data_IF_034108242915
#
_entry.id   IF_034108242915
#
_cell.length_a   1.000
_cell.length_b   1.000
_cell.length_c   1.000
_cell.angle_alpha   90.00
_cell.angle_beta   90.00
_cell.angle_gamma   90.00
#
_symmetry.space_group_name_H-M   'P 1'
#
loop_
_entity.id
_entity.type
_entity.pdbx_description
1 polymer ?
#
# COMPACT_ATOMS: atom_id res chain seq x y z
N UNK A 1 43.87 -30.47 43.64
CA UNK A 1 44.62 -29.42 43.97
C UNK A 1 44.70 -28.96 42.88
N UNK A 2 43.92 -27.39 41.90
CA UNK A 2 42.74 -26.30 42.16
C UNK A 2 42.12 -26.39 40.36
N UNK A 3 41.32 -25.96 39.80
CA UNK A 3 40.29 -25.12 40.11
C UNK A 3 40.94 -23.80 39.01
N UNK A 4 39.63 -22.96 38.66
CA UNK A 4 39.63 -21.86 37.82
C UNK A 4 39.91 -21.97 36.28
N UNK A 5 39.58 -21.20 35.47
CA UNK A 5 38.26 -19.90 35.20
C UNK A 5 38.17 -19.79 34.35
N UNK A 6 36.17 -19.81 34.39
CA UNK A 6 35.70 -19.34 32.83
C UNK A 6 36.35 -17.54 32.35
N UNK A 7 36.05 -17.32 31.46
CA UNK A 7 35.34 -15.70 31.15
C UNK A 7 34.23 -15.44 30.38
N UNK A 8 32.74 -15.54 30.42
CA UNK A 8 32.25 -15.16 29.71
C UNK A 8 32.40 -13.37 28.64
N UNK A 9 31.53 -13.79 27.69
CA UNK A 9 31.77 -12.76 26.62
C UNK A 9 31.40 -12.26 25.07
N UNK A 10 29.71 -11.85 25.10
CA UNK A 10 29.95 -11.39 24.19
C UNK A 10 29.52 -12.07 22.89
N UNK A 11 28.30 -11.91 22.49
CA UNK A 11 27.82 -11.78 21.60
C UNK A 11 28.12 -10.88 20.49
N UNK A 12 28.15 -10.82 19.33
CA UNK A 12 27.95 -9.74 18.64
C UNK A 12 27.73 -10.49 17.18
N UNK A 13 26.54 -10.26 16.69
CA UNK A 13 26.10 -10.70 15.26
C UNK A 13 26.98 -10.06 13.99
N UNK A 14 27.09 -11.37 12.94
CA UNK A 14 27.58 -10.77 11.62
C UNK A 14 26.48 -12.18 10.59
N UNK A 15 25.67 -11.66 10.22
CA UNK A 15 25.24 -11.71 9.26
C UNK A 15 24.61 -11.09 8.74
N UNK A 16 25.22 -9.84 7.79
CA UNK A 16 25.20 -9.32 6.52
C UNK A 16 24.82 -9.75 5.55
N UNK A 17 22.73 -9.71 5.69
CA UNK A 17 22.49 -9.81 4.41
C UNK A 17 22.24 -8.44 3.50
N UNK A 18 23.21 -9.34 2.11
CA UNK A 18 23.22 -9.02 1.29
C UNK A 18 21.99 -8.11 0.56
N UNK A 19 21.40 -6.89 0.86
CA UNK A 19 20.36 -6.79 -0.01
C UNK A 19 21.31 -5.65 -0.71
N UNK A 20 21.49 -6.07 -1.96
CA UNK A 20 22.21 -4.91 -3.14
C UNK A 20 20.65 -4.15 -3.34
N UNK A 21 20.53 -2.98 -3.57
CA UNK A 21 20.77 -2.19 -4.69
C UNK A 21 19.56 -2.81 -6.15
N UNK A 22 18.80 -2.40 -6.41
CA UNK A 22 18.11 -1.61 -7.35
C UNK A 22 17.21 -0.91 -7.28
N UNK A 23 17.88 0.92 -7.07
CA UNK A 23 17.60 1.82 -7.65
C UNK A 23 17.97 2.31 -8.91
N UNK A 24 17.10 3.53 -9.32
CA UNK A 24 17.09 4.02 -10.62
C UNK A 24 16.03 3.16 -11.79
N UNK A 25 15.13 4.05 -12.10
CA UNK A 25 15.42 5.25 -12.82
C UNK A 25 14.19 6.55 -12.40
N UNK A 26 15.06 7.48 -11.70
CA UNK A 26 14.13 8.50 -11.04
C UNK A 26 13.92 9.47 -12.48
N UNK A 27 12.52 10.36 -12.70
CA UNK A 27 13.01 11.29 -13.86
C UNK A 27 12.92 12.67 -12.71
N UNK A 28 14.28 13.65 -12.81
CA UNK A 28 14.41 14.98 -12.59
C UNK A 28 13.43 15.49 -12.26
N UNK A 29 12.57 16.22 -11.28
CA UNK A 29 11.93 17.51 -11.29
C UNK A 29 10.88 17.43 -10.13
N UNK A 30 11.40 17.36 -8.88
CA UNK A 30 10.29 17.72 -7.85
C UNK A 30 11.13 18.12 -6.38
N UNK A 31 11.89 19.44 -6.43
CA UNK A 31 12.30 20.19 -5.64
C UNK A 31 11.28 20.98 -5.62
N UNK A 32 10.91 21.41 -4.47
CA UNK A 32 9.74 23.08 -4.49
C UNK A 32 8.32 22.45 -4.62
N UNK A 33 7.99 21.60 -3.49
CA UNK A 33 6.38 21.56 -3.25
C UNK A 33 6.42 20.89 -1.49
N UNK A 34 7.62 20.98 -1.03
CA UNK A 34 6.99 20.38 0.45
C UNK A 34 6.98 21.43 1.25
N UNK A 35 6.19 22.31 1.49
CA UNK A 35 5.36 22.91 2.52
C UNK A 35 3.95 23.01 2.42
N UNK A 36 2.80 23.07 2.89
CA UNK A 36 1.20 23.32 2.59
C UNK A 36 0.53 22.25 2.53
N UNK A 37 0.43 21.08 3.42
CA UNK A 37 -0.80 20.13 3.16
C UNK A 37 -1.12 19.34 4.89
N UNK A 38 -1.44 20.59 5.46
CA UNK A 38 -1.43 20.26 6.92
C UNK A 38 -2.62 21.38 7.25
N UNK A 39 -3.83 21.06 6.87
CA UNK A 39 -4.68 22.02 7.07
C UNK A 39 -6.39 21.34 6.27
N UNK A 40 -7.02 20.30 6.75
CA UNK A 40 -8.64 19.80 6.68
C UNK A 40 -9.23 20.94 7.36
N UNK A 41 -9.60 21.98 6.15
CA UNK A 41 -10.31 23.45 6.29
C UNK A 41 -11.58 22.85 7.15
N UNK A 42 -11.81 22.72 8.79
CA UNK A 42 -13.08 22.78 9.18
C UNK A 42 -13.65 24.33 9.29
N UNK A 43 -14.22 24.72 8.19
CA UNK A 43 -15.07 26.06 8.20
C UNK A 43 -16.80 25.42 8.25
N UNK A 44 -16.45 25.57 9.67
CA UNK A 44 -17.74 26.28 10.43
C UNK A 44 -18.80 27.30 9.94
N UNK A 45 -19.66 27.51 9.55
CA UNK A 45 -20.82 27.70 9.48
C UNK A 45 -21.72 27.96 10.54
N UNK A 46 -21.27 28.67 11.37
CA UNK A 46 -22.62 28.55 13.15
C UNK A 46 -23.30 29.95 13.12
N UNK A 47 -24.51 29.99 12.96
CA UNK A 47 -25.73 30.51 13.55
C UNK A 47 -26.46 30.03 13.01
N UNK A 48 -27.47 29.58 14.27
CA UNK A 48 -28.86 29.14 14.73
C UNK A 48 -28.94 27.73 15.65
N UNK A 49 -29.16 28.22 16.95
CA UNK A 49 -29.80 28.01 18.30
C UNK A 49 -30.28 26.20 18.31
N UNK A 50 -29.95 26.08 18.91
CA UNK A 50 -30.68 25.09 20.37
C UNK A 50 -31.26 23.81 20.25
N UNK A 51 -30.83 22.81 21.35
CA UNK A 51 -31.39 22.27 21.95
C UNK A 51 -31.50 20.49 20.58
N UNK A 52 -30.63 19.71 21.20
CA UNK A 52 -30.66 18.48 21.24
C UNK A 52 -29.29 17.70 21.80
N UNK A 53 -29.39 17.36 23.06
CA UNK A 53 -28.09 16.57 23.65
C UNK A 53 -28.25 14.87 22.96
N UNK A 54 -28.04 14.88 22.04
CA UNK A 54 -27.65 13.68 21.41
C UNK A 54 -26.43 13.69 21.10
N UNK A 55 -25.31 12.93 21.66
CA UNK A 55 -24.06 12.51 21.00
C UNK A 55 -24.13 12.24 19.47
N UNK A 56 -24.01 13.10 18.85
CA UNK A 56 -23.38 13.23 17.45
C UNK A 56 -22.89 12.30 17.51
N UNK A 57 -23.29 11.25 17.26
CA UNK A 57 -22.14 9.62 16.82
C UNK A 57 -21.25 9.96 15.28
N UNK A 58 -20.37 10.32 15.44
CA UNK A 58 -19.62 10.94 14.14
C UNK A 58 -20.00 8.94 13.39
N UNK A 59 -20.82 9.30 12.64
CA UNK A 59 -21.03 8.03 11.37
C UNK A 59 -19.86 8.47 10.48
N UNK A 60 -19.27 7.54 9.86
CA UNK A 60 -18.08 7.46 8.64
C UNK A 60 -18.98 7.39 8.09
N UNK A 61 -18.62 8.68 7.24
CA UNK A 61 -18.99 8.44 5.61
C UNK A 61 -18.90 7.21 4.30
N UNK A 62 -19.25 6.76 3.63
CA UNK A 62 -19.37 5.36 3.12
C UNK A 62 -17.83 5.76 2.39
N UNK A 63 -17.51 7.03 2.02
CA UNK A 63 -16.04 7.71 1.46
C UNK A 63 -14.81 7.20 1.86
N UNK A 64 -15.21 7.70 3.46
CA UNK A 64 -14.22 7.36 4.17
C UNK A 64 -13.56 5.90 4.92
N UNK A 65 -15.29 5.16 4.86
CA UNK A 65 -14.94 3.76 4.83
C UNK A 65 -14.34 2.91 3.81
N UNK A 66 -14.78 3.41 2.20
CA UNK A 66 -14.08 2.96 1.65
C UNK A 66 -12.38 3.21 1.53
N UNK A 67 -12.18 4.62 1.45
CA UNK A 67 -10.72 4.65 1.57
C UNK A 67 -9.64 4.07 2.80
N UNK A 68 -10.77 3.84 3.87
CA UNK A 68 -10.50 2.73 5.40
C UNK A 68 -9.67 1.56 4.57
N UNK A 69 -10.95 1.04 4.10
CA UNK A 69 -10.44 -0.52 3.65
C UNK A 69 -9.35 -0.73 2.60
N UNK A 70 -9.22 0.39 1.13
CA UNK A 70 -8.01 0.59 0.80
C UNK A 70 -6.90 0.92 1.44
N UNK A 71 -6.90 1.50 2.32
CA UNK A 71 -5.77 1.95 3.24
C UNK A 71 -5.56 0.56 3.84
N UNK A 72 -6.01 -0.11 4.50
CA UNK A 72 -5.62 -1.64 5.06
C UNK A 72 -5.11 -2.93 4.47
N UNK A 73 -6.08 -2.58 3.54
CA UNK A 73 -5.11 -3.78 2.29
C UNK A 73 -4.04 -3.50 1.99
N UNK A 74 -3.98 -2.27 1.86
CA UNK A 74 -2.46 -1.83 1.06
C UNK A 74 -1.46 -1.85 2.02
N UNK A 75 -2.14 -1.43 3.60
CA UNK A 75 -0.82 -1.67 4.45
C UNK A 75 -0.50 -3.13 4.36
N UNK A 76 -1.08 -4.13 4.61
CA UNK A 76 -1.51 -5.63 5.03
C UNK A 76 -0.55 -6.09 3.61
N UNK A 77 -0.83 -5.53 2.11
CA UNK A 77 0.38 -6.20 1.04
C UNK A 77 1.66 -5.96 0.98
N UNK A 78 1.64 -4.19 2.12
CA UNK A 78 3.06 -3.30 1.63
C UNK A 78 4.09 -3.37 2.86
N UNK A 79 3.69 -3.96 3.78
CA UNK A 79 3.87 -3.75 5.44
C UNK A 79 5.46 -3.79 5.24
N UNK A 80 6.09 -4.35 4.74
CA UNK A 80 7.68 -4.33 4.29
C UNK A 80 8.24 -3.21 3.10
N UNK A 81 7.42 -2.91 2.82
CA UNK A 81 8.10 -1.68 1.89
C UNK A 81 7.83 -0.34 1.87
N UNK A 82 8.08 0.70 2.65
CA UNK A 82 7.89 1.97 2.87
C UNK A 82 7.38 2.47 1.47
N UNK A 83 8.25 2.78 0.43
CA UNK A 83 8.57 3.03 -0.84
C UNK A 83 7.18 2.57 -1.51
N UNK A 84 6.73 1.78 -1.64
CA UNK A 84 5.57 0.76 -2.83
C UNK A 84 4.27 1.20 -1.61
N UNK A 85 3.94 1.45 0.01
CA UNK A 85 2.69 1.69 0.01
C UNK A 85 2.58 3.28 0.46
N UNK A 86 3.95 4.18 0.33
CA UNK A 86 3.86 5.15 -0.31
C UNK A 86 3.11 5.94 -1.55
N UNK A 87 3.83 5.43 -2.49
CA UNK A 87 3.56 5.41 -4.15
C UNK A 87 1.95 4.87 -4.30
N UNK A 88 1.56 3.82 -3.41
CA UNK A 88 0.35 3.15 -3.73
C UNK A 88 -0.70 4.04 -2.68
N UNK A 89 -0.68 4.66 -1.52
CA UNK A 89 -1.57 5.55 -1.00
C UNK A 89 -1.54 7.06 -2.23
N UNK A 90 -0.38 7.36 -2.56
CA UNK A 90 -0.53 8.92 -3.58
C UNK A 90 -1.72 8.54 -4.35
N UNK A 91 -1.19 7.28 -5.22
CA UNK A 91 -1.73 6.59 -6.69
C UNK A 91 -3.87 6.97 -5.87
N UNK A 92 -3.58 6.66 -4.69
CA UNK A 92 -5.45 6.37 -4.19
C UNK A 92 -6.24 7.48 -4.02
N UNK A 93 -5.29 8.78 -3.30
CA UNK A 93 -5.47 9.78 -2.69
C UNK A 93 -5.29 10.49 -4.18
N UNK A 94 -4.05 11.02 -5.19
CA UNK A 94 -5.27 11.21 -6.65
C UNK A 94 -6.32 11.29 -6.98
N UNK A 95 -6.18 9.55 -6.82
CA UNK A 95 -7.87 9.43 -7.61
C UNK A 95 -9.38 9.78 -6.90
N UNK A 96 -9.23 9.99 -5.63
CA UNK A 96 -10.35 10.65 -4.85
C UNK A 96 -10.21 11.82 -5.04
N UNK A 97 -9.19 12.84 -5.03
CA UNK A 97 -9.17 14.05 -5.50
C UNK A 97 -9.71 14.41 -6.93
N UNK A 98 -9.28 13.50 -8.20
CA UNK A 98 -9.87 14.02 -9.12
C UNK A 98 -11.55 13.69 -9.35
N UNK A 99 -12.25 12.88 -8.35
CA UNK A 99 -13.57 13.28 -8.05
C UNK A 99 -14.43 14.04 -7.11
N UNK A 100 -13.61 14.29 -6.97
CA UNK A 100 -14.06 15.52 -5.51
C UNK A 100 -15.13 16.35 -5.44
N UNK A 101 -15.03 16.98 -6.70
CA UNK A 101 -16.20 17.82 -7.12
C UNK A 101 -17.34 17.17 -7.78
N UNK A 102 -17.23 15.91 -7.98
CA UNK A 102 -18.34 14.84 -8.68
C UNK A 102 -19.30 15.25 -7.67
N UNK A 103 -20.82 15.61 -7.88
CA UNK A 103 -21.94 16.10 -7.11
C UNK A 103 -22.94 14.99 -7.45
N UNK A 104 -22.86 14.26 -8.70
CA UNK A 104 -23.82 13.23 -8.58
C UNK A 104 -23.91 12.00 -7.98
N UNK A 105 -24.89 11.50 -6.88
CA UNK A 105 -24.99 10.73 -5.71
C UNK A 105 -24.65 9.34 -6.04
N UNK A 106 -25.25 8.98 -7.58
CA UNK A 106 -25.38 7.41 -8.33
C UNK A 106 -23.76 7.27 -8.56
N UNK A 107 -22.85 8.47 -9.18
CA UNK A 107 -21.53 8.64 -9.38
C UNK A 107 -20.66 7.81 -8.20
N UNK A 108 -21.05 8.59 -7.49
CA UNK A 108 -20.26 8.27 -6.09
C UNK A 108 -20.33 7.33 -5.21
N UNK A 109 -21.99 6.40 -5.16
CA UNK A 109 -21.91 5.35 -4.82
C UNK A 109 -21.75 3.87 -6.02
N UNK A 110 -21.30 4.31 -7.12
CA UNK A 110 -20.59 3.57 -7.76
C UNK A 110 -18.80 3.24 -7.96
N UNK A 111 -18.69 4.92 -7.46
CA UNK A 111 -17.06 5.45 -7.36
C UNK A 111 -16.33 4.27 -5.92
N UNK A 112 -17.53 4.38 -5.26
CA UNK A 112 -17.29 3.98 -3.91
C UNK A 112 -16.97 2.20 -4.02
N UNK A 113 -18.33 1.62 -4.99
CA UNK A 113 -18.60 0.19 -5.22
C UNK A 113 -17.22 -0.23 -5.47
N UNK A 114 -16.47 0.58 -6.54
CA UNK A 114 -15.33 0.26 -7.41
C UNK A 114 -14.21 -0.01 -6.59
N UNK A 115 -14.03 1.02 -5.50
CA UNK A 115 -12.95 1.46 -4.70
C UNK A 115 -13.11 0.16 -3.74
N UNK A 116 -14.49 -0.61 -3.18
CA UNK A 116 -14.42 -1.58 -2.05
C UNK A 116 -14.15 -2.75 -3.17
N UNK A 117 -14.55 -2.88 -4.35
CA UNK A 117 -13.95 -4.47 -5.50
C UNK A 117 -12.24 -4.13 -5.42
N UNK A 118 -11.54 -2.97 -5.72
CA UNK A 118 -10.31 -3.06 -5.83
C UNK A 118 -9.81 -3.51 -4.33
N UNK A 119 -10.38 -2.57 -2.98
CA UNK A 119 -9.98 -3.35 -1.59
C UNK A 119 -9.84 -4.54 -1.58
N UNK A 120 -10.75 -5.45 -2.24
CA UNK A 120 -10.79 -6.85 -1.76
C UNK A 120 -10.14 -7.67 -2.80
N UNK A 121 -9.70 -7.05 -3.81
CA UNK A 121 -8.81 -8.04 -4.64
C UNK A 121 -7.39 -7.81 -4.68
N UNK A 122 -6.90 -6.58 -3.53
CA UNK A 122 -5.04 -6.51 -3.51
C UNK A 122 -5.55 -7.27 -1.88
N UNK A 123 -6.55 -7.00 -0.93
CA UNK A 123 -6.31 -8.19 -0.10
C UNK A 123 -6.40 -9.57 0.16
N UNK A 124 -6.80 -10.21 -0.88
CA UNK A 124 -6.99 -11.62 -1.68
C UNK A 124 -5.50 -11.62 -2.17
N UNK A 125 -5.00 -10.89 -3.09
CA UNK A 125 -4.20 -10.90 -4.06
C UNK A 125 -2.79 -10.91 -3.47
N UNK A 126 -2.70 -9.85 -2.88
CA UNK A 126 -1.54 -9.39 -2.46
C UNK A 126 -1.00 -9.16 -1.32
N UNK A 127 -1.70 -10.33 -0.44
CA UNK A 127 -1.02 -10.80 0.89
C UNK A 127 0.15 -10.92 0.86
N UNK A 128 1.50 -10.48 1.51
CA UNK A 128 2.34 -10.92 1.81
C UNK A 128 2.06 -11.89 3.00
N UNK A 129 2.80 -13.28 2.31
CA UNK A 129 3.17 -14.53 3.14
C UNK A 129 4.70 -14.73 3.39
N UNK A 130 4.65 -14.52 5.03
CA UNK A 130 5.99 -14.55 4.95
C UNK A 130 6.66 -16.16 4.71
N UNK A 131 5.88 -16.95 5.25
CA UNK A 131 5.53 -18.17 4.98
C UNK A 131 6.41 -18.97 3.92
N UNK A 132 5.43 -18.45 2.89
CA UNK A 132 5.80 -18.27 1.02
C UNK A 132 7.52 -18.16 0.90
N UNK A 133 8.28 -16.87 1.58
CA UNK A 133 9.61 -16.36 1.56
C UNK A 133 10.87 -17.49 1.99
N UNK A 134 10.03 -17.43 3.63
CA UNK A 134 10.81 -19.09 4.47
C UNK A 134 10.96 -20.19 3.36
N UNK A 135 9.94 -20.60 3.00
CA UNK A 135 10.06 -22.01 2.17
C UNK A 135 10.68 -22.05 0.71
N UNK A 136 11.39 -20.91 0.11
CA UNK A 136 11.64 -20.26 -0.81
C UNK A 136 13.23 -20.64 -0.77
N UNK A 137 13.49 -19.62 0.39
CA UNK A 137 14.68 -19.61 0.94
C UNK A 137 15.73 -21.09 1.62
N UNK A 138 14.20 -22.41 1.86
CA UNK A 138 14.91 -23.32 2.60
C UNK A 138 15.44 -24.79 1.56
N UNK A 139 13.96 -24.26 0.31
CA UNK A 139 14.09 -25.08 -0.96
C UNK A 139 15.80 -24.57 -1.68
N UNK A 140 15.70 -23.25 -1.94
CA UNK A 140 17.34 -22.98 -2.43
C UNK A 140 18.56 -23.60 -1.96
N UNK A 141 18.77 -23.40 -0.65
CA UNK A 141 19.60 -24.20 0.38
C UNK A 141 19.88 -25.75 -0.09
N UNK A 142 18.59 -26.24 -0.85
CA UNK A 142 19.07 -27.64 -0.88
C UNK A 142 19.65 -28.29 -2.61
N UNK A 143 19.41 -26.86 -2.94
CA UNK A 143 19.66 -26.97 -4.91
C UNK A 143 21.09 -26.93 -5.05
N UNK A 144 21.79 -27.52 -6.03
CA UNK A 144 23.57 -26.93 -6.09
C UNK A 144 22.84 -25.82 -7.05
N UNK A 145 24.10 -25.17 -6.95
CA UNK A 145 24.24 -23.99 -7.52
C UNK A 145 23.91 -23.72 -9.04
N UNK A 146 24.27 -24.23 -9.69
CA UNK A 146 23.33 -24.04 -11.03
C UNK A 146 22.50 -23.73 -11.43
N UNK A 147 21.08 -25.03 -10.47
CA UNK A 147 20.00 -25.20 -10.54
C UNK A 147 19.75 -24.11 -9.79
N UNK A 148 19.89 -23.69 -8.95
CA UNK A 148 19.64 -21.90 -7.90
C UNK A 148 19.60 -21.24 -8.53
N UNK A 149 20.30 -20.99 -9.30
CA UNK A 149 20.74 -19.81 -10.62
C UNK A 149 20.02 -19.76 -11.31
N UNK A 150 18.73 -20.95 -12.20
CA UNK A 150 17.85 -21.17 -12.91
C UNK A 150 16.42 -20.99 -12.02
N UNK A 151 16.39 -21.39 -10.92
CA UNK A 151 15.04 -21.50 -9.72
C UNK A 151 15.01 -19.83 -9.75
N UNK A 152 16.31 -19.07 -9.23
CA UNK A 152 15.84 -17.36 -8.72
C UNK A 152 15.35 -17.11 -9.92
N UNK A 153 16.07 -17.25 -11.08
CA UNK A 153 15.07 -16.10 -12.40
C UNK A 153 14.37 -16.30 -12.57
N UNK A 154 13.78 -17.93 -12.84
CA UNK A 154 12.27 -18.00 -12.99
C UNK A 154 11.07 -17.65 -12.07
N UNK A 155 11.61 -16.99 -10.81
CA UNK A 155 11.15 -16.68 -9.67
C UNK A 155 10.90 -15.20 -9.52
N UNK A 156 11.89 -14.61 -10.15
CA UNK A 156 11.89 -13.36 -9.98
C UNK A 156 11.25 -13.09 -11.10
N UNK A 157 11.01 -13.55 -12.85
CA UNK A 157 10.09 -13.57 -13.47
C UNK A 157 8.43 -13.48 -13.21
N UNK A 158 8.44 -14.53 -12.05
CA UNK A 158 6.99 -14.76 -11.74
C UNK A 158 6.18 -13.64 -10.53
N UNK A 159 7.52 -13.26 -9.73
CA UNK A 159 6.61 -12.47 -9.41
C UNK A 159 6.23 -10.72 -10.20
N UNK A 160 7.31 -10.71 -11.26
CA UNK A 160 7.37 -9.74 -12.00
C UNK A 160 6.21 -9.70 -12.88
N UNK A 161 5.36 -10.62 -13.10
CA UNK A 161 4.64 -11.08 -14.17
C UNK A 161 3.44 -11.30 -13.23
N UNK A 162 3.13 -11.56 -11.70
CA UNK A 162 2.35 -11.54 -11.08
C UNK A 162 1.78 -10.09 -10.54
N UNK A 163 2.67 -9.05 -10.34
CA UNK A 163 1.98 -7.72 -10.42
C UNK A 163 1.76 -6.74 -11.35
N UNK A 164 2.61 -7.18 -12.17
CA UNK A 164 1.96 -7.26 -13.61
C UNK A 164 0.47 -7.12 -14.08
N UNK A 165 0.19 -8.65 -13.51
CA UNK A 165 -0.92 -8.57 -13.40
C UNK A 165 -2.16 -8.33 -12.75
N UNK A 166 -1.51 -8.23 -11.29
CA UNK A 166 -2.20 -7.31 -10.25
C UNK A 166 -3.04 -6.08 -11.14
N UNK A 167 -1.96 -5.58 -11.54
CA UNK A 167 -1.84 -3.75 -12.33
C UNK A 167 -2.97 -4.03 -13.26
N UNK A 168 -3.33 -4.54 -13.99
CA UNK A 168 -3.70 -4.76 -15.20
C UNK A 168 -5.49 -5.31 -15.07
N UNK A 169 -5.58 -6.02 -14.12
CA UNK A 169 -6.70 -6.50 -13.34
C UNK A 169 -7.29 -5.43 -12.30
N UNK A 170 -6.67 -4.05 -11.59
CA UNK A 170 -7.02 -3.19 -11.08
C UNK A 170 -7.25 -2.08 -12.27
N UNK A 171 -6.27 -1.66 -13.34
CA UNK A 171 -6.78 -0.57 -14.48
C UNK A 171 -8.25 -1.54 -15.04
N UNK A 172 -8.41 -2.54 -14.76
CA UNK A 172 -9.74 -3.25 -15.65
C UNK A 172 -11.03 -2.99 -14.37
N UNK A 173 -10.48 -2.63 -13.53
CA UNK A 173 -12.04 -2.12 -12.46
C UNK A 173 -12.08 -0.67 -12.73
N UNK A 174 -11.19 -0.39 -12.92
CA UNK A 174 -11.05 1.02 -12.65
C UNK A 174 -11.63 1.77 -14.04
N UNK A 175 -11.81 0.65 -15.47
CA UNK A 175 -12.09 1.20 -16.47
C UNK A 175 -13.68 1.78 -16.68
N UNK A 176 -14.66 1.08 -15.72
CA UNK A 176 -15.75 1.15 -15.48
C UNK A 176 -16.43 2.12 -14.58
N UNK A 177 -15.48 2.94 -14.25
CA UNK A 177 -15.79 4.52 -13.40
C UNK A 177 -16.58 5.76 -14.79
N UNK A 178 -16.81 6.09 -14.25
CA UNK A 178 -17.67 7.37 -14.49
C UNK A 178 -16.49 8.72 -15.02
N UNK A 179 -16.61 9.20 -16.44
CA UNK A 179 -15.67 10.25 -16.57
C UNK A 179 -15.59 11.23 -15.61
N UNK A 180 -14.11 11.53 -15.71
CA UNK A 180 -13.99 12.93 -14.65
C UNK A 180 -14.62 14.52 -14.77
N UNK A 181 -14.79 15.08 -13.81
CA UNK A 181 -15.49 16.47 -13.67
C UNK A 181 -14.24 17.05 -14.53
N UNK A 182 -14.89 18.35 -14.94
CA UNK A 182 -14.39 19.61 -15.57
C UNK A 182 -14.28 19.91 -13.81
N UNK A 183 -12.57 20.53 -13.46
CA UNK A 183 -11.44 20.84 -14.67
C UNK A 183 -10.47 19.80 -14.38
N UNK A 184 -11.14 18.67 -14.79
CA UNK A 184 -9.99 17.77 -14.82
C UNK A 184 -9.28 17.20 -16.45
N UNK A 185 -10.07 17.65 -17.46
CA UNK A 185 -9.60 17.64 -18.56
C UNK A 185 -8.97 18.88 -19.51
#
# INVERSE_FOLDING_TARGET
>A
MPALLLPRGMVTSSHRLIFSSMCLSSPKGLQDLFNDVGGMCCKSLSAARAVDSNSILLSWTPQQQCYRQLMKSLRSAYFHDRSKLFWARHRVLVEFYKYSEETNVESVKQLVAIGLEVAAFIDHHMRMDVERVVKHNETMMALPVEKAKKFRSEYLLAEKQHDSWCKQKIRSMMKRRPPPPYPFF
#
